data_IF_654259776043
#
_entry.id   IF_654259776043
#
_cell.length_a   1.000
_cell.length_b   1.000
_cell.length_c   1.000
_cell.angle_alpha   90.00
_cell.angle_beta   90.00
_cell.angle_gamma   90.00
#
_symmetry.space_group_name_H-M   'P 1'
#
loop_
_entity.id
_entity.type
_entity.pdbx_description
1 polymer ?
#
# COMPACT_ATOMS: atom_id res chain seq x y z
N UNK A 1 -29.36 -14.92 9.34
CA UNK A 1 -29.33 -16.66 8.75
C UNK A 1 -28.00 -16.83 8.16
N UNK A 2 -27.26 -17.14 8.95
CA UNK A 2 -25.66 -18.18 8.21
C UNK A 2 -24.72 -17.46 7.41
N UNK A 3 -24.39 -15.99 7.23
CA UNK A 3 -23.37 -15.49 6.90
C UNK A 3 -22.07 -15.71 7.54
N UNK A 4 -21.83 -16.45 8.51
CA UNK A 4 -20.35 -17.09 9.05
C UNK A 4 -19.94 -18.03 9.27
N UNK A 5 -20.82 -19.10 8.69
CA UNK A 5 -20.65 -20.12 8.31
C UNK A 5 -19.79 -20.62 6.90
N UNK A 6 -20.49 -19.63 5.58
CA UNK A 6 -20.32 -19.53 4.55
C UNK A 6 -18.98 -19.12 4.13
N UNK A 7 -18.25 -17.29 5.13
CA UNK A 7 -17.34 -17.30 5.04
C UNK A 7 -15.59 -18.21 5.66
N UNK A 8 -16.33 -18.39 6.63
CA UNK A 8 -15.32 -19.94 7.32
C UNK A 8 -14.61 -20.50 6.05
N UNK A 9 -15.93 -21.52 5.66
CA UNK A 9 -15.54 -22.13 4.53
C UNK A 9 -14.60 -21.89 3.23
N UNK A 10 -15.25 -20.27 2.74
CA UNK A 10 -14.23 -20.03 2.15
C UNK A 10 -13.03 -19.52 2.38
N UNK A 11 -12.50 -19.20 3.11
CA UNK A 11 -11.77 -18.62 3.88
C UNK A 11 -10.19 -19.91 3.92
N UNK A 12 -11.23 -21.02 3.96
CA UNK A 12 -10.24 -21.93 4.67
C UNK A 12 -10.02 -22.61 3.01
N UNK A 13 -10.79 -22.84 2.41
CA UNK A 13 -10.59 -23.13 1.00
C UNK A 13 -9.29 -22.02 0.14
N UNK A 14 -9.65 -21.14 0.12
CA UNK A 14 -8.82 -19.75 -0.40
C UNK A 14 -7.46 -20.21 0.47
N UNK A 15 -7.15 -20.97 1.73
CA UNK A 15 -6.01 -20.51 1.84
C UNK A 15 -5.29 -22.31 1.44
N UNK A 16 -5.97 -22.99 1.47
CA UNK A 16 -5.89 -24.57 0.32
C UNK A 16 -5.18 -24.01 -0.89
N UNK A 17 -6.16 -23.29 -1.67
CA UNK A 17 -5.36 -22.95 -2.89
C UNK A 17 -4.17 -22.08 -2.83
N UNK A 18 -4.27 -20.93 -2.15
CA UNK A 18 -2.94 -20.33 -2.31
C UNK A 18 -1.64 -20.91 -1.26
N UNK A 19 -2.16 -22.22 -0.48
CA UNK A 19 -0.80 -23.06 0.00
C UNK A 19 -0.49 -23.84 -1.15
N UNK A 20 -0.98 -24.24 -2.46
CA UNK A 20 -1.27 -25.03 -3.47
C UNK A 20 -0.22 -24.20 -4.66
N UNK A 21 -0.09 -22.43 -4.29
CA UNK A 21 0.63 -21.91 -5.45
C UNK A 21 -0.10 -21.03 -6.04
N UNK A 22 -1.47 -21.18 -6.18
CA UNK A 22 -2.17 -20.31 -6.60
C UNK A 22 -1.98 -18.46 -6.43
N UNK A 23 -2.03 -17.97 -7.72
CA UNK A 23 -2.48 -16.29 -7.10
C UNK A 23 -3.51 -16.08 -6.89
N UNK A 24 -3.37 -15.07 -5.58
CA UNK A 24 -4.82 -14.47 -4.95
C UNK A 24 -5.96 -14.02 -5.71
N UNK A 25 -5.42 -13.36 -7.16
CA UNK A 25 -6.34 -13.15 -8.00
C UNK A 25 -7.22 -14.47 -8.86
N UNK A 26 -6.16 -15.45 -9.01
CA UNK A 26 -6.66 -16.56 -9.73
C UNK A 26 -7.76 -17.21 -8.15
N UNK A 27 -7.23 -17.14 -6.96
CA UNK A 27 -7.91 -17.68 -5.68
C UNK A 27 -9.77 -16.87 -6.02
N UNK A 28 -9.36 -15.90 -6.27
CA UNK A 28 -10.56 -14.36 -5.95
C UNK A 28 -11.24 -14.97 -6.96
N UNK A 29 -10.94 -15.17 -8.13
CA UNK A 29 -11.74 -15.27 -9.66
C UNK A 29 -12.25 -16.88 -9.59
N UNK A 30 -12.10 -18.11 -9.21
CA UNK A 30 -12.49 -18.85 -8.70
C UNK A 30 -13.53 -18.87 -8.18
N UNK A 31 -13.56 -18.65 -6.63
CA UNK A 31 -14.05 -18.43 -5.68
C UNK A 31 -15.47 -17.27 -6.15
N UNK A 32 -15.07 -16.53 -6.35
CA UNK A 32 -15.95 -15.27 -7.05
C UNK A 32 -17.11 -16.02 -8.31
N UNK A 33 -16.66 -16.76 -9.19
CA UNK A 33 -17.40 -17.59 -9.61
C UNK A 33 -18.48 -18.63 -9.48
N UNK A 34 -17.81 -19.26 -8.81
CA UNK A 34 -18.74 -20.33 -7.68
C UNK A 34 -19.95 -19.80 -7.43
N UNK A 35 -19.36 -18.55 -6.32
CA UNK A 35 -20.44 -18.37 -5.34
C UNK A 35 -21.30 -16.68 -6.21
N UNK A 36 -21.23 -16.36 -6.86
CA UNK A 36 -21.52 -14.82 -7.58
C UNK A 36 -21.53 -14.32 -6.28
N UNK A 37 -20.88 -14.13 -4.83
CA UNK A 37 -20.91 -13.48 -4.07
C UNK A 37 -19.15 -12.42 -3.93
N UNK A 38 -19.11 -11.63 -4.91
CA UNK A 38 -17.36 -10.81 -5.08
C UNK A 38 -17.61 -10.25 -3.49
N UNK A 39 -18.10 -9.70 -2.71
CA UNK A 39 -17.78 -9.22 -1.51
C UNK A 39 -17.39 -9.88 -0.60
N UNK A 40 -17.80 -11.06 -0.27
CA UNK A 40 -17.37 -12.50 0.41
C UNK A 40 -16.17 -12.63 0.08
N UNK A 41 -15.92 -13.13 -1.07
CA UNK A 41 -14.62 -13.75 -1.87
C UNK A 41 -13.48 -12.49 -1.15
N UNK A 42 -13.92 -11.47 -1.74
CA UNK A 42 -12.42 -10.26 -1.51
C UNK A 42 -11.80 -10.65 0.26
N UNK A 43 -13.00 -10.51 0.99
CA UNK A 43 -12.98 -11.09 2.30
C UNK A 43 -12.28 -12.16 2.30
N UNK A 44 -12.56 -12.99 2.05
CA UNK A 44 -12.35 -14.53 2.06
C UNK A 44 -10.45 -14.69 1.92
N UNK A 45 -10.56 -13.88 0.76
CA UNK A 45 -8.69 -13.59 0.19
C UNK A 45 -7.68 -13.29 1.08
N UNK A 46 -8.42 -11.83 1.37
CA UNK A 46 -7.59 -11.37 2.34
C UNK A 46 -7.55 -11.49 3.65
N UNK A 47 -8.34 -12.49 4.37
CA UNK A 47 -8.63 -12.90 5.81
C UNK A 47 -7.41 -14.67 5.55
N UNK A 48 -7.42 -14.88 3.90
CA UNK A 48 -6.78 -16.48 3.87
C UNK A 48 -4.94 -15.56 3.69
N UNK A 49 -5.10 -14.45 3.44
CA UNK A 49 -3.56 -14.22 3.46
C UNK A 49 -2.56 -13.58 4.68
N UNK A 50 -3.97 -13.10 5.25
CA UNK A 50 -3.59 -12.96 7.05
C UNK A 50 -3.93 -11.52 6.78
N UNK A 51 -4.40 -10.82 6.44
CA UNK A 51 -4.81 -9.11 6.12
C UNK A 51 -5.57 -9.35 7.61
N UNK A 52 -5.65 -8.26 8.23
CA UNK A 52 -6.35 -8.63 9.97
C UNK A 52 -8.07 -7.66 9.28
N UNK A 53 -9.01 -8.09 9.70
CA UNK A 53 -10.36 -8.04 9.44
C UNK A 53 -10.55 -6.99 8.84
N UNK A 54 -10.63 -6.04 10.12
CA UNK A 54 -10.27 -4.25 9.87
C UNK A 54 -10.18 -3.79 8.63
N UNK A 55 -8.96 -4.05 8.49
CA UNK A 55 -8.48 -4.07 6.71
C UNK A 55 -8.92 -4.47 6.05
N UNK A 56 -9.30 -5.69 5.61
CA UNK A 56 -9.97 -6.34 4.83
C UNK A 56 -11.21 -5.59 4.69
N UNK A 57 -12.01 -5.48 5.47
CA UNK A 57 -13.47 -4.83 5.48
C UNK A 57 -12.98 -3.39 5.08
N UNK A 58 -11.86 -2.51 5.33
CA UNK A 58 -11.90 -1.41 5.03
C UNK A 58 -11.46 -1.20 3.16
N UNK A 59 -10.74 -2.43 2.87
CA UNK A 59 -10.19 -2.17 1.73
C UNK A 59 -12.05 -3.15 0.44
N UNK A 60 -12.90 -3.77 1.60
CA UNK A 60 -13.69 -4.12 0.69
C UNK A 60 -14.59 -2.70 0.42
N UNK A 61 -14.88 -1.88 1.32
CA UNK A 61 -15.62 -0.71 1.20
C UNK A 61 -15.08 0.36 0.23
N UNK A 62 -14.27 0.47 -0.17
CA UNK A 62 -13.17 1.17 -1.36
C UNK A 62 -13.04 0.91 -2.68
N UNK A 63 -13.43 -0.90 -2.68
CA UNK A 63 -13.36 -1.22 -3.93
C UNK A 63 -15.07 -1.80 -4.51
N UNK A 64 -16.29 -2.07 -3.19
CA UNK A 64 -17.34 -2.25 -3.65
C UNK A 64 -17.85 -1.65 -4.87
N UNK A 65 -17.87 -0.27 -4.71
CA UNK A 65 -18.38 0.56 -5.55
C UNK A 65 -18.32 0.01 -7.32
N UNK A 66 -16.86 -0.70 -7.40
CA UNK A 66 -16.34 -0.92 -8.64
C UNK A 66 -16.85 -2.37 -9.09
N UNK A 67 -17.87 -3.45 -8.05
CA UNK A 67 -18.64 -4.46 -8.70
C UNK A 67 -19.92 -3.86 -9.33
N UNK A 68 -20.70 -3.27 -9.41
CA UNK A 68 -21.47 -2.44 -10.59
C UNK A 68 -21.28 -2.18 -11.97
N UNK A 69 -19.55 -2.69 -12.14
CA UNK A 69 -18.54 -1.96 -13.68
C UNK A 69 -18.60 -3.65 -14.19
N UNK A 70 -18.36 -4.83 -13.35
CA UNK A 70 -18.76 -5.83 -14.15
C UNK A 70 -19.50 -6.68 -14.20
N UNK A 71 -20.24 -7.71 -14.99
CA UNK A 71 -21.01 -8.35 -15.35
C UNK A 71 -20.24 -9.89 -14.36
N UNK A 72 -21.23 -10.94 -14.32
CA UNK A 72 -20.91 -12.11 -14.11
C UNK A 72 -20.21 -12.96 -15.26
N UNK A 73 -19.54 -13.80 -14.66
CA UNK A 73 -18.42 -14.33 -15.77
C UNK A 73 -17.31 -13.16 -16.43
N UNK A 74 -17.00 -12.22 -15.99
CA UNK A 74 -16.14 -11.01 -15.74
C UNK A 74 -15.11 -11.15 -14.39
N UNK A 75 -15.10 -12.11 -13.75
CA UNK A 75 -14.19 -12.23 -12.34
C UNK A 75 -13.06 -11.95 -12.45
N UNK A 76 -12.03 -12.53 -13.82
CA UNK A 76 -10.47 -12.61 -14.22
C UNK A 76 -10.20 -10.78 -14.07
N UNK A 77 -11.51 -10.34 -15.26
CA UNK A 77 -11.12 -8.93 -15.31
C UNK A 77 -11.31 -8.09 -13.40
N UNK A 78 -12.26 -8.39 -12.72
CA UNK A 78 -12.33 -7.65 -11.67
C UNK A 78 -11.06 -8.22 -10.86
N UNK A 79 -11.15 -9.66 -11.03
CA UNK A 79 -9.45 -9.64 -10.35
C UNK A 79 -8.35 -8.87 -10.27
N UNK A 80 -8.07 -8.91 -11.93
CA UNK A 80 -6.99 -7.85 -12.45
C UNK A 80 -6.82 -6.14 -11.65
N UNK A 81 -8.23 -5.52 -11.48
CA UNK A 81 -8.30 -4.14 -11.35
C UNK A 81 -7.81 -4.65 -9.59
N UNK A 82 -8.81 -5.63 -8.65
CA UNK A 82 -8.30 -5.61 -7.46
C UNK A 82 -6.61 -5.80 -6.90
N UNK A 83 -6.14 -6.54 -7.91
CA UNK A 83 -4.82 -6.30 -8.18
C UNK A 83 -3.92 -4.86 -8.41
N UNK A 84 -4.52 -4.20 -9.13
CA UNK A 84 -4.16 -3.18 -9.41
C UNK A 84 -4.25 -2.03 -8.20
N UNK A 85 -5.70 -1.88 -7.58
CA UNK A 85 -6.16 -1.51 -6.21
C UNK A 85 -5.37 -2.04 -5.15
N UNK A 86 -4.20 -3.26 -5.12
CA UNK A 86 -3.80 -3.63 -3.82
C UNK A 86 -4.18 -4.00 -3.23
N UNK A 87 -5.51 -4.52 -3.51
CA UNK A 87 -6.28 -5.37 -2.35
C UNK A 87 -6.07 -6.45 -1.21
N UNK A 88 -5.32 -7.25 -1.94
CA UNK A 88 -4.73 -8.35 -1.54
C UNK A 88 -3.38 -8.45 -0.96
N UNK A 89 -2.56 -7.54 -0.69
CA UNK A 89 -1.16 -6.70 -0.50
C UNK A 89 -1.40 -7.11 0.87
N UNK A 90 -0.64 -8.06 1.49
CA UNK A 90 -0.22 -8.33 3.24
C UNK A 90 0.84 -7.02 3.50
N UNK A 91 0.35 -6.83 4.71
CA UNK A 91 0.89 -5.29 5.40
C UNK A 91 2.33 -5.80 5.86
N UNK A 92 3.19 -5.37 5.42
CA UNK A 92 4.98 -5.94 5.79
C UNK A 92 4.78 -5.12 7.66
N UNK A 93 4.65 -5.93 8.67
CA UNK A 93 4.88 -5.36 10.10
C UNK A 93 6.11 -5.09 10.21
N UNK A 94 6.03 -3.71 10.72
CA UNK A 94 7.28 -2.95 10.94
C UNK A 94 7.53 -2.88 12.23
N UNK A 95 8.93 -2.46 12.43
CA UNK A 95 9.55 -1.78 13.67
C UNK A 95 9.08 -0.56 14.07
N UNK A 96 8.86 -0.20 15.08
CA UNK A 96 9.06 1.15 15.76
C UNK A 96 9.68 2.08 14.79
N UNK A 97 10.97 1.67 14.84
CA UNK A 97 11.64 2.58 13.94
C UNK A 97 11.11 3.00 12.53
N UNK A 98 11.03 1.58 12.01
CA UNK A 98 10.38 1.94 10.05
C UNK A 98 9.03 2.38 10.26
N UNK A 99 8.09 1.89 11.61
CA UNK A 99 6.76 2.82 11.58
C UNK A 99 6.91 4.40 11.86
N UNK A 100 8.37 4.78 12.64
CA UNK A 100 8.76 6.19 12.34
C UNK A 100 9.00 6.76 11.18
N UNK A 101 9.86 5.96 10.07
CA UNK A 101 9.95 6.44 8.72
C UNK A 101 8.74 6.47 8.12
N UNK A 102 8.21 5.23 8.26
CA UNK A 102 6.75 5.45 7.39
C UNK A 102 5.68 6.71 8.08
N UNK A 103 5.48 7.14 9.12
CA UNK A 103 4.82 8.38 9.43
C UNK A 103 6.05 9.40 9.44
N UNK A 104 6.90 9.74 9.67
CA UNK A 104 7.49 10.75 8.15
C UNK A 104 7.06 11.01 6.55
N UNK A 105 7.23 9.81 6.16
CA UNK A 105 6.77 9.54 4.76
C UNK A 105 5.50 10.34 4.50
N UNK A 106 4.53 9.40 5.43
CA UNK A 106 3.17 9.96 5.26
C UNK A 106 3.23 11.63 5.58
N UNK A 107 3.39 12.37 6.73
CA UNK A 107 3.69 13.37 6.75
C UNK A 107 4.43 14.38 5.38
N UNK A 108 5.24 13.44 4.47
CA UNK A 108 5.59 14.27 3.35
C UNK A 108 4.40 14.43 2.21
N UNK A 109 3.92 12.57 2.17
CA UNK A 109 2.70 12.69 1.31
C UNK A 109 1.80 13.65 1.18
N UNK A 110 1.61 13.87 2.68
CA UNK A 110 0.31 14.66 3.01
C UNK A 110 0.72 16.72 2.61
N UNK A 111 2.09 16.99 2.62
CA UNK A 111 2.28 18.29 2.45
C UNK A 111 2.53 18.38 1.07
N UNK A 112 2.76 17.14 0.39
CA UNK A 112 2.92 17.34 -0.97
C UNK A 112 1.52 17.30 -1.73
N UNK A 113 0.42 16.78 -1.07
CA UNK A 113 -0.88 17.20 -1.62
C UNK A 113 -1.59 15.98 -1.49
N UNK A 114 -1.35 14.28 -1.42
CA UNK A 114 -1.55 13.16 -0.98
C UNK A 114 -0.96 12.16 -1.85
N UNK A 115 -0.75 11.03 -1.64
CA UNK A 115 0.09 9.91 -2.49
C UNK A 115 -0.28 9.88 -3.60
N UNK A 116 0.32 9.56 -4.58
CA UNK A 116 0.66 8.86 -5.74
C UNK A 116 -0.39 7.64 -5.94
N UNK A 117 -1.04 7.17 -6.47
CA UNK A 117 -1.77 6.01 -6.51
C UNK A 117 -0.75 4.82 -6.58
N UNK A 118 0.55 4.63 -7.08
CA UNK A 118 1.50 3.99 -7.39
C UNK A 118 2.25 3.62 -5.83
N UNK A 119 2.14 4.51 -5.59
CA UNK A 119 3.04 4.38 -3.89
C UNK A 119 1.97 3.41 -2.76
N UNK A 120 0.75 3.39 -2.94
CA UNK A 120 0.41 2.69 -1.88
C UNK A 120 0.53 0.99 -1.68
N UNK A 121 1.09 0.07 -2.92
CA UNK A 121 1.90 -0.89 -2.79
C UNK A 121 2.72 -0.88 -2.06
N UNK A 122 3.96 -0.28 -2.33
CA UNK A 122 5.02 0.29 -1.51
C UNK A 122 5.06 0.63 -0.04
N UNK A 123 3.93 1.53 -0.01
CA UNK A 123 3.59 1.58 1.90
C UNK A 123 2.92 0.57 2.44
N UNK A 124 2.52 -0.36 2.31
CA UNK A 124 1.88 -1.45 2.28
C UNK A 124 3.00 -2.77 2.28
N UNK A 125 4.44 -2.73 1.69
CA UNK A 125 4.71 -3.95 1.72
C UNK A 125 5.78 -3.34 2.69
N UNK A 126 5.96 -1.64 2.78
CA UNK A 126 7.02 -1.50 3.87
C UNK A 126 8.66 -1.15 3.30
N UNK A 127 8.60 -1.16 1.95
CA UNK A 127 9.24 -0.34 0.63
C UNK A 127 9.77 1.04 1.07
N UNK A 128 10.04 1.28 2.40
CA UNK A 128 10.16 2.87 2.72
C UNK A 128 11.77 3.31 2.41
N UNK A 129 13.16 2.78 2.15
CA UNK A 129 13.76 3.22 1.30
C UNK A 129 13.34 3.61 -0.37
N UNK A 130 12.56 3.02 -1.28
CA UNK A 130 12.17 3.15 -1.99
C UNK A 130 10.98 4.32 -2.19
N UNK A 131 10.29 4.85 -1.57
CA UNK A 131 9.48 5.49 -0.90
C UNK A 131 10.26 7.30 -0.97
N UNK A 132 11.14 6.69 0.32
CA UNK A 132 12.18 8.11 0.28
C UNK A 132 13.12 8.49 -0.82
N UNK A 133 13.14 7.74 -1.70
CA UNK A 133 14.54 7.79 -2.87
C UNK A 133 12.94 8.49 -4.09
N UNK A 134 12.15 8.38 -3.95
CA UNK A 134 11.02 8.76 -4.71
C UNK A 134 10.62 10.31 -4.51
N UNK A 135 10.40 10.25 -2.92
CA UNK A 135 10.22 11.64 -2.52
C UNK A 135 11.45 12.49 -3.08
N UNK A 136 12.56 12.12 -2.65
CA UNK A 136 14.23 12.95 -2.83
C UNK A 136 13.56 13.48 -3.76
N UNK A 137 13.17 12.72 -5.13
CA UNK A 137 13.51 13.37 -6.59
C UNK A 137 12.63 14.17 -6.68
N UNK A 138 11.28 14.47 -6.16
CA UNK A 138 10.09 15.54 -5.58
C UNK A 138 10.60 16.85 -6.25
N UNK A 139 10.01 17.28 -7.37
CA UNK A 139 10.18 19.34 -8.15
C UNK A 139 8.58 19.70 -7.59
N UNK A 140 8.67 20.49 -6.38
CA UNK A 140 7.33 21.19 -6.38
C UNK A 140 7.24 22.05 -7.87
N UNK A 141 6.34 21.72 -8.29
CA UNK A 141 5.88 22.98 -9.43
C UNK A 141 4.89 24.37 -8.57
N UNK A 142 5.10 25.43 -8.91
CA UNK A 142 4.21 26.68 -9.04
C UNK A 142 2.80 26.25 -7.73
N UNK A 143 3.17 26.47 -6.49
CA UNK A 143 2.08 26.52 -5.59
C UNK A 143 1.40 25.93 -4.89
N UNK A 144 1.43 24.42 -5.55
CA UNK A 144 0.95 23.56 -4.48
C UNK A 144 1.60 22.62 -3.49
N UNK A 145 0.38 22.29 -2.33
CA UNK A 145 1.65 21.37 -1.13
C UNK A 145 1.84 22.53 -0.27
N UNK A 146 3.16 21.87 0.37
CA UNK A 146 3.96 22.80 1.38
C UNK A 146 5.03 22.48 1.46
N UNK A 147 5.88 22.95 0.72
CA UNK A 147 7.18 22.25 0.37
C UNK A 147 8.15 22.73 1.60
N UNK A 148 7.92 24.07 2.92
CA UNK A 148 8.89 23.38 3.76
C UNK A 148 8.27 22.00 4.78
N UNK A 149 7.07 22.04 5.01
CA UNK A 149 6.89 20.92 5.86
C UNK A 149 7.39 19.54 4.88
N UNK A 150 7.19 19.44 3.94
CA UNK A 150 7.67 18.06 3.04
C UNK A 150 9.13 18.24 2.93
N UNK A 151 10.24 19.15 2.81
CA UNK A 151 11.68 18.72 3.09
C UNK A 151 11.76 18.41 4.77
N UNK A 152 11.68 18.97 5.49
CA UNK A 152 11.35 19.36 6.85
C UNK A 152 10.98 17.58 7.07
N UNK A 153 10.16 17.22 6.78
CA UNK A 153 9.51 15.61 7.35
C UNK A 153 10.33 14.67 6.41
N UNK A 154 10.75 15.02 4.76
CA UNK A 154 11.86 13.90 4.30
C UNK A 154 13.78 13.91 5.14
N UNK A 155 14.10 14.80 5.37
CA UNK A 155 15.23 14.89 5.72
C UNK A 155 15.02 14.65 7.02
N UNK A 156 14.23 14.57 8.06
CA UNK A 156 13.82 13.50 9.35
C UNK A 156 13.90 12.35 9.15
N UNK A 157 13.24 11.50 7.85
CA UNK A 157 13.02 10.40 7.37
C UNK A 157 14.40 9.92 6.42
N UNK A 158 14.89 10.64 6.36
CA UNK A 158 16.28 10.47 5.44
C UNK A 158 17.44 10.17 6.61
N UNK A 159 17.78 10.78 7.77
CA UNK A 159 18.37 10.55 9.22
C UNK A 159 18.32 9.23 9.89
N UNK A 160 16.84 9.39 10.05
CA UNK A 160 16.75 7.87 10.52
C UNK A 160 16.95 6.61 9.54
N UNK A 161 16.76 6.62 8.38
CA UNK A 161 17.22 5.64 7.43
C UNK A 161 18.86 5.73 7.12
N UNK A 162 18.95 6.54 7.31
CA UNK A 162 20.98 6.58 7.08
C UNK A 162 21.42 6.12 8.21
N UNK A 163 20.75 6.04 9.20
CA UNK A 163 21.40 5.77 11.05
C UNK A 163 21.31 4.26 10.81
N UNK A 164 20.63 3.69 9.65
CA UNK A 164 20.90 1.94 9.82
C UNK A 164 21.54 1.61 9.11
N UNK A 165 22.43 0.87 9.60
CA UNK A 165 23.07 -0.08 8.56
C UNK A 165 22.61 -1.00 6.85
N UNK A 166 22.46 -0.48 6.01
CA UNK A 166 21.59 -0.90 4.56
C UNK A 166 22.56 -1.18 3.57
N UNK A 167 22.39 -1.88 2.64
CA UNK A 167 23.04 -2.01 1.30
C UNK A 167 23.16 -0.78 0.38
N UNK A 168 22.03 -0.11 0.75
CA UNK A 168 21.32 0.97 -0.11
C UNK A 168 21.58 2.60 0.74
N UNK A 169 22.23 2.16 1.29
CA UNK A 169 23.09 3.54 2.15
C UNK A 169 23.78 4.42 1.31
N UNK A 170 24.36 4.69 0.39
CA UNK A 170 25.08 5.36 -0.44
C UNK A 170 23.84 6.41 -1.02
N UNK A 171 22.51 5.68 -1.56
CA UNK A 171 21.71 6.08 -2.17
C UNK A 171 20.92 6.74 -1.34
N UNK A 172 20.54 6.47 -0.17
CA UNK A 172 19.52 6.94 1.12
C UNK A 172 20.83 8.24 1.53
N UNK A 173 22.21 8.29 1.78
CA UNK A 173 22.60 9.60 2.33
C UNK A 173 22.76 10.90 0.85
N UNK A 174 23.30 10.37 -0.44
CA UNK A 174 22.57 11.05 -1.99
C UNK A 174 21.12 11.65 -1.53
N UNK A 175 20.20 10.91 -1.04
CA UNK A 175 18.81 11.29 -0.98
C UNK A 175 18.79 12.48 -0.34
N UNK A 176 19.25 11.92 1.12
CA UNK A 176 18.95 12.81 2.26
C UNK A 176 19.86 14.74 1.99
N UNK A 177 20.93 14.38 0.97
CA UNK A 177 21.87 15.57 0.98
C UNK A 177 20.97 16.78 -0.13
N UNK A 178 20.73 16.25 -1.02
CA UNK A 178 19.26 16.89 -1.88
C UNK A 178 18.38 17.24 -1.06
N UNK A 179 17.47 16.33 -0.18
CA UNK A 179 16.59 16.89 0.77
C UNK A 179 17.14 18.18 1.94
N UNK A 180 18.43 17.98 2.08
CA UNK A 180 18.75 19.28 2.86
C UNK A 180 19.17 20.46 2.21
N UNK A 181 19.48 20.34 1.13
CA UNK A 181 19.27 21.60 0.23
C UNK A 181 18.66 22.20 -0.56
N UNK A 182 17.16 21.23 -0.88
CA UNK A 182 16.27 22.09 -0.72
C UNK A 182 15.57 23.11 0.15
N UNK A 183 15.98 22.14 1.57
CA UNK A 183 15.23 22.63 2.69
C UNK A 183 15.78 23.70 3.02
N UNK A 184 17.10 24.38 2.81
CA UNK A 184 18.20 25.22 2.67
C UNK A 184 17.42 26.17 2.09
N UNK A 185 17.27 26.01 0.60
CA UNK A 185 16.99 26.95 -0.03
C UNK A 185 15.80 27.56 -0.29
N UNK A 186 14.61 26.66 0.35
CA UNK A 186 13.33 27.34 1.08
C UNK A 186 13.81 28.04 2.36
N UNK A 187 14.28 28.04 3.07
CA UNK A 187 14.93 29.08 4.57
C UNK A 187 15.33 30.24 4.22
N UNK A 188 15.62 30.16 2.72
CA UNK A 188 16.68 31.34 2.39
C UNK A 188 15.75 32.55 1.50
N UNK A 189 14.51 31.67 1.41
CA UNK A 189 13.34 33.20 1.02
C UNK A 189 13.06 33.55 1.36
#
# INVERSE_FOLDING_TARGET
MSHGEDEGALVLEAQEMLAAGQSDEEVFAKLAARTGNWGVCVLAVCLALGVPRTDAEARLREVEPLFSDFAVGQEEDLAYFLRFGHVFIVDRVLEEHEERIRDLLGTAAGARGGYPAGLLAWFRAGELTKIFLYFAATRFRDGRGSPPEFWAAMTAAGELLASQDRPDHEEVNAGLERCRTQAAAISAK
#
